data_IF_959755675733
#
_entry.id   IF_959755675733
#
_cell.length_a   1.000
_cell.length_b   1.000
_cell.length_c   1.000
_cell.angle_alpha   90.00
_cell.angle_beta   90.00
_cell.angle_gamma   90.00
#
_symmetry.space_group_name_H-M   'P 1'
#
loop_
_entity.id
_entity.type
_entity.pdbx_description
1 polymer ?
#
# COMPACT_ATOMS: atom_id res chain seq x y z
N UNK A 1 8.72 21.10 7.45
CA UNK A 1 7.62 20.16 6.85
C UNK A 1 7.87 18.96 7.87
N UNK A 2 6.49 18.88 7.91
CA UNK A 2 6.21 17.91 9.23
C UNK A 2 5.66 16.35 8.42
N UNK A 3 6.57 15.78 8.94
CA UNK A 3 6.43 14.44 8.66
C UNK A 3 4.98 14.05 7.87
N UNK A 4 3.89 13.77 9.42
CA UNK A 4 2.70 14.14 8.60
C UNK A 4 1.94 14.50 7.12
N UNK A 5 2.74 15.34 6.90
CA UNK A 5 2.40 16.31 5.65
C UNK A 5 3.23 15.41 4.31
N UNK A 6 4.56 15.51 4.72
CA UNK A 6 5.56 13.98 3.90
C UNK A 6 5.09 12.99 3.54
N UNK A 7 4.10 12.22 4.40
CA UNK A 7 3.85 10.93 4.56
C UNK A 7 2.61 10.73 3.19
N UNK A 8 1.44 12.26 3.96
CA UNK A 8 -0.06 12.27 3.29
C UNK A 8 0.63 13.00 1.40
N UNK A 9 1.69 13.83 1.66
CA UNK A 9 2.16 14.39 0.03
C UNK A 9 2.99 12.83 -0.90
N UNK A 10 3.61 12.11 -0.20
CA UNK A 10 4.05 10.60 -0.70
C UNK A 10 2.67 9.54 -0.85
N UNK A 11 1.80 9.63 0.01
CA UNK A 11 0.40 8.97 -0.46
C UNK A 11 -0.22 9.43 -1.41
N UNK A 12 -0.55 10.70 -1.91
CA UNK A 12 -1.00 11.18 -3.01
C UNK A 12 0.30 10.94 -4.40
N UNK A 13 1.13 10.90 -4.18
CA UNK A 13 2.45 10.39 -5.10
C UNK A 13 2.60 9.22 -5.69
N UNK A 14 2.21 8.62 -4.78
CA UNK A 14 1.38 6.90 -5.70
C UNK A 14 1.08 6.99 -7.06
N UNK A 15 -0.16 7.76 -6.66
CA UNK A 15 -1.60 8.23 -7.76
C UNK A 15 -0.57 8.90 -9.07
N UNK A 16 0.88 9.15 -9.28
CA UNK A 16 1.89 9.47 -10.05
C UNK A 16 1.31 9.31 -11.46
N UNK A 17 1.09 9.36 -12.81
CA UNK A 17 1.58 8.90 -13.77
C UNK A 17 3.24 9.35 -14.23
N UNK A 18 4.06 10.13 -14.04
CA UNK A 18 5.17 10.12 -14.29
C UNK A 18 6.00 9.46 -12.97
N UNK A 19 6.32 8.42 -13.94
CA UNK A 19 7.33 7.16 -13.27
C UNK A 19 8.02 7.89 -11.76
N UNK A 20 9.02 8.40 -12.16
CA UNK A 20 10.02 9.28 -10.99
C UNK A 20 9.72 9.53 -10.00
N UNK A 21 8.13 10.46 -9.90
CA UNK A 21 7.34 11.03 -8.61
C UNK A 21 7.10 10.01 -8.17
N UNK A 22 6.43 8.63 -8.77
CA UNK A 22 6.20 7.70 -7.86
C UNK A 22 7.19 6.92 -7.15
N UNK A 23 8.24 7.04 -7.66
CA UNK A 23 9.50 5.91 -7.41
C UNK A 23 10.05 6.55 -5.95
N UNK A 24 9.81 7.58 -6.22
CA UNK A 24 10.73 9.11 -5.05
C UNK A 24 9.54 8.64 -4.09
N UNK A 25 8.26 8.79 -4.30
CA UNK A 25 7.17 8.97 -3.09
C UNK A 25 7.01 7.22 -2.33
N UNK A 26 7.44 6.52 -3.21
CA UNK A 26 7.05 5.03 -3.14
C UNK A 26 8.43 4.58 -2.07
N UNK A 27 9.45 5.24 -2.41
CA UNK A 27 10.93 5.39 -1.30
C UNK A 27 10.51 5.37 -0.08
N UNK A 28 9.89 6.81 0.08
CA UNK A 28 10.27 7.67 0.78
C UNK A 28 8.79 6.77 2.23
N UNK A 29 7.90 6.02 1.83
CA UNK A 29 7.07 5.23 2.51
C UNK A 29 7.08 4.39 2.88
N UNK A 30 7.81 3.60 1.88
CA UNK A 30 8.66 2.31 2.27
C UNK A 30 9.87 2.26 3.78
N UNK A 31 10.48 3.56 3.43
CA UNK A 31 11.43 3.93 4.60
C UNK A 31 10.48 4.38 5.94
N UNK A 32 9.85 5.06 5.90
CA UNK A 32 8.89 5.73 7.13
C UNK A 32 8.37 3.91 7.49
N UNK A 33 7.89 2.54 6.82
CA UNK A 33 7.05 1.54 7.47
C UNK A 33 8.01 0.39 7.34
N UNK A 34 9.23 0.33 7.26
CA UNK A 34 10.19 -0.41 7.41
C UNK A 34 11.42 -0.53 8.19
N UNK A 35 11.56 1.02 8.16
CA UNK A 35 13.14 1.11 8.66
C UNK A 35 12.80 2.07 9.98
N UNK A 36 11.97 1.66 11.06
CA UNK A 36 11.78 2.02 12.47
C UNK A 36 12.85 1.56 13.47
N UNK A 37 13.47 0.86 13.46
CA UNK A 37 14.48 -0.32 13.71
C UNK A 37 15.70 0.79 14.39
N UNK A 38 15.56 2.49 14.68
CA UNK A 38 16.75 2.33 15.05
C UNK A 38 17.30 2.01 16.51
N UNK A 39 18.93 2.26 16.38
CA UNK A 39 19.95 1.91 17.66
C UNK A 39 19.83 1.96 18.88
N UNK A 40 18.91 3.29 19.15
CA UNK A 40 19.30 4.19 20.52
C UNK A 40 17.84 4.12 21.16
N UNK A 41 18.18 3.18 22.36
CA UNK A 41 16.81 2.51 22.93
C UNK A 41 15.82 3.47 23.64
N UNK A 42 16.13 4.72 23.92
CA UNK A 42 15.41 6.24 24.28
C UNK A 42 14.44 6.62 22.88
N UNK A 43 15.56 7.04 22.23
CA UNK A 43 14.72 7.54 20.67
C UNK A 43 13.69 6.53 19.84
N UNK A 44 14.25 5.12 20.28
CA UNK A 44 13.27 4.13 19.62
C UNK A 44 12.02 4.13 20.20
N UNK A 45 11.14 4.74 21.60
CA UNK A 45 10.24 4.38 22.17
C UNK A 45 9.04 5.92 21.67
N UNK A 46 9.78 6.92 21.32
CA UNK A 46 9.12 8.32 20.82
C UNK A 46 9.01 7.52 19.81
N UNK A 47 9.61 7.16 18.56
CA UNK A 47 10.17 7.39 17.03
C UNK A 47 8.88 6.55 16.69
N UNK A 48 8.85 5.56 18.07
CA UNK A 48 7.86 4.44 17.66
C UNK A 48 6.22 4.69 17.63
N UNK A 49 6.04 5.69 18.84
CA UNK A 49 4.35 6.23 18.78
C UNK A 49 4.27 7.17 17.56
N UNK A 50 5.43 7.49 17.53
CA UNK A 50 5.11 8.84 16.09
C UNK A 50 4.58 7.79 14.80
N UNK A 51 5.51 6.95 14.09
CA UNK A 51 5.20 5.87 13.19
C UNK A 51 4.13 5.02 13.75
N UNK A 52 3.83 4.99 14.19
CA UNK A 52 2.46 3.88 14.49
C UNK A 52 1.11 4.99 14.76
N UNK A 53 1.62 6.45 15.36
CA UNK A 53 0.44 7.44 14.73
C UNK A 53 0.20 7.80 13.18
N UNK A 54 1.02 7.79 12.41
CA UNK A 54 1.92 8.19 11.40
C UNK A 54 0.83 7.30 10.21
N UNK A 55 1.05 5.46 10.50
CA UNK A 55 0.74 4.47 10.10
C UNK A 55 -0.89 4.84 10.47
N UNK A 56 -1.54 4.77 11.82
CA UNK A 56 -3.10 5.30 12.11
C UNK A 56 -3.72 6.29 10.79
N UNK A 57 -2.76 6.98 10.68
CA UNK A 57 -3.59 8.31 10.30
C UNK A 57 -3.32 7.50 8.19
N UNK A 58 -2.77 7.16 8.01
CA UNK A 58 -2.16 7.40 6.77
C UNK A 58 -2.52 5.57 5.59
N UNK A 59 -2.53 4.55 6.18
CA UNK A 59 -3.00 2.97 5.84
C UNK A 59 -3.77 2.73 4.95
N UNK A 60 -4.93 3.74 5.49
CA UNK A 60 -6.42 3.79 4.46
C UNK A 60 -5.93 4.16 3.25
N UNK A 61 -5.52 5.49 3.01
CA UNK A 61 -5.41 6.51 2.06
C UNK A 61 -3.79 5.71 0.83
N UNK A 62 -3.30 5.09 1.36
CA UNK A 62 -1.88 4.83 1.05
C UNK A 62 -2.46 2.84 0.16
N UNK A 63 -3.50 2.15 0.91
CA UNK A 63 -3.97 1.43 0.60
C UNK A 63 -4.86 1.54 -0.72
N UNK A 64 -5.89 2.45 -0.57
CA UNK A 64 -6.49 2.72 -1.66
C UNK A 64 -5.77 2.94 -2.84
N UNK A 65 -4.46 4.17 -2.56
CA UNK A 65 -3.83 4.36 -3.84
C UNK A 65 -3.02 3.42 -4.74
N UNK A 66 -2.79 2.23 -3.85
CA UNK A 66 -2.20 1.32 -4.33
C UNK A 66 -3.58 0.07 -5.19
N UNK A 67 -4.70 0.46 -4.45
CA UNK A 67 -5.53 -0.53 -5.19
C UNK A 67 -5.97 0.09 -6.48
N UNK A 68 -5.93 1.63 -6.37
CA UNK A 68 -6.23 2.35 -7.88
C UNK A 68 -5.59 2.33 -8.69
N UNK A 69 -4.01 2.14 -7.91
CA UNK A 69 -3.26 2.00 -9.56
C UNK A 69 -2.70 0.17 -9.75
N UNK A 70 -3.17 -0.76 -9.53
CA UNK A 70 -3.02 -2.10 -9.78
C UNK A 70 -4.72 -2.17 -10.46
N UNK A 71 -5.21 -1.31 -10.69
CA UNK A 71 -6.50 -1.41 -11.06
C UNK A 71 -6.43 -0.50 -12.23
N UNK A 72 -5.87 0.85 -12.36
CA UNK A 72 -5.92 1.57 -13.47
C UNK A 72 -4.36 1.72 -14.30
N UNK A 73 -2.81 1.33 -13.86
CA UNK A 73 -2.18 1.61 -14.26
C UNK A 73 -1.80 1.09 -15.49
N UNK A 74 -1.61 1.34 -16.42
CA UNK A 74 -0.52 0.86 -17.26
C UNK A 74 1.08 0.67 -17.34
N UNK A 75 1.15 1.05 -16.27
CA UNK A 75 2.86 0.90 -15.81
C UNK A 75 3.06 0.03 -15.01
N UNK A 76 3.45 -1.24 -14.96
CA UNK A 76 3.62 -2.90 -14.47
C UNK A 76 4.42 -2.57 -13.12
N UNK A 77 5.47 -1.59 -13.31
CA UNK A 77 6.70 -1.28 -12.37
C UNK A 77 5.71 -0.93 -11.30
N UNK A 78 4.87 0.28 -11.67
CA UNK A 78 4.00 0.81 -10.55
C UNK A 78 2.92 -0.09 -9.94
N UNK A 79 2.53 -1.11 -10.69
CA UNK A 79 1.78 -2.26 -10.35
C UNK A 79 2.23 -2.89 -9.65
N UNK A 80 3.44 -3.41 -9.55
CA UNK A 80 4.12 -4.42 -8.78
C UNK A 80 4.30 -3.54 -7.35
N UNK A 81 5.38 -2.62 -7.49
CA UNK A 81 5.66 -1.59 -6.12
C UNK A 81 4.48 -1.69 -5.13
N UNK A 82 3.54 -1.20 -6.15
CA UNK A 82 1.55 -1.01 -5.27
C UNK A 82 1.39 -2.69 -4.63
N UNK A 83 1.84 -3.69 -5.12
CA UNK A 83 1.27 -5.22 -4.73
C UNK A 83 2.29 -5.52 -3.32
N UNK A 84 3.48 -4.70 -3.49
CA UNK A 84 4.50 -4.75 -2.51
C UNK A 84 4.31 -4.06 -1.70
N UNK A 85 3.96 -2.85 -1.14
CA UNK A 85 3.27 -1.55 -0.67
C UNK A 85 2.48 -3.06 0.19
N UNK A 86 1.19 -2.77 -0.14
CA UNK A 86 0.13 -3.81 0.14
C UNK A 86 0.56 -4.79 0.71
N UNK A 87 1.27 -5.54 0.51
CA UNK A 87 1.85 -6.39 1.80
C UNK A 87 2.17 -6.09 3.07
N UNK A 88 3.03 -4.81 2.85
CA UNK A 88 3.89 -4.24 3.79
C UNK A 88 2.97 -3.65 4.94
N UNK A 89 2.04 -2.75 4.69
CA UNK A 89 1.14 -2.37 5.40
C UNK A 89 0.43 -3.43 6.05
N UNK A 90 0.23 -4.39 5.47
CA UNK A 90 -0.66 -5.57 5.93
C UNK A 90 -0.34 -6.73 7.60
N UNK A 91 0.94 -6.13 6.82
CA UNK A 91 2.17 -6.73 7.63
C UNK A 91 3.17 -5.56 8.70
N UNK A 92 2.34 -4.57 8.80
CA UNK A 92 3.36 -3.27 9.14
C UNK A 92 3.39 -4.08 11.11
N UNK A 93 2.84 -4.83 11.31
CA UNK A 93 2.58 -5.04 12.89
C UNK A 93 3.79 -6.22 12.98
N UNK A 94 4.90 -6.40 12.08
CA UNK A 94 5.42 -7.65 12.13
C UNK A 94 6.95 -6.48 11.46
N UNK A 95 6.59 -5.49 11.68
CA UNK A 95 7.84 -4.32 11.29
C UNK A 95 8.12 -3.48 12.85
N UNK A 96 7.13 -4.07 13.83
CA UNK A 96 7.24 -3.29 14.57
C UNK A 96 6.05 -2.48 14.71
N UNK A 97 5.16 -1.88 14.26
CA UNK A 97 4.06 -0.94 14.30
C UNK A 97 2.70 -1.59 14.74
N UNK A 98 2.91 -1.73 16.49
CA UNK A 98 1.69 -2.26 16.69
C UNK A 98 0.81 -1.49 16.44
N UNK A 99 -0.07 -1.19 15.64
CA UNK A 99 -1.66 -0.17 15.03
C UNK A 99 -2.69 -1.44 15.13
N UNK A 100 -3.62 -0.72 16.18
CA UNK A 100 -4.63 -0.62 15.77
C UNK A 100 -5.87 -1.33 14.37
N UNK A 101 -5.33 -0.74 13.46
CA UNK A 101 -5.55 -0.63 12.27
C UNK A 101 -5.31 -2.35 11.81
N UNK A 102 -6.49 -2.51 11.32
CA UNK A 102 -6.00 -3.41 10.43
C UNK A 102 -6.71 -3.26 9.06
N UNK A 103 -6.08 -4.03 7.95
CA UNK A 103 -6.88 -3.75 6.85
C UNK A 103 -7.30 -5.18 6.36
N UNK A 104 -8.55 -4.71 6.51
CA UNK A 104 -9.87 -6.17 6.60
C UNK A 104 -10.50 -5.97 5.08
N UNK A 105 -11.08 -7.06 4.67
CA UNK A 105 -12.03 -7.50 3.70
C UNK A 105 -13.46 -6.03 3.55
N UNK A 106 -13.59 -5.56 4.66
CA UNK A 106 -14.89 -4.76 4.36
C UNK A 106 -14.16 -3.49 3.94
N UNK A 107 -12.62 -2.44 4.08
CA UNK A 107 -12.36 -1.90 3.60
C UNK A 107 -11.88 -1.55 1.95
N UNK A 108 -11.20 -3.20 1.58
CA UNK A 108 -10.79 -2.94 0.45
C UNK A 108 -12.32 -3.75 -0.52
N UNK A 109 -13.37 -3.82 -0.19
CA UNK A 109 -14.62 -4.02 -0.40
C UNK A 109 -15.12 -2.58 -0.71
N UNK A 110 -15.45 -1.38 0.20
CA UNK A 110 -15.60 -0.56 0.20
C UNK A 110 -14.49 0.31 -0.87
N UNK A 111 -13.46 0.64 -1.17
CA UNK A 111 -12.52 0.68 -1.97
C UNK A 111 -13.03 0.33 -3.15
N UNK A 112 -13.28 -0.79 -4.10
CA UNK A 112 -13.44 -1.21 -4.94
C UNK A 112 -14.84 -0.83 -5.25
N UNK A 113 -15.92 -0.54 -4.51
CA UNK A 113 -16.90 -0.04 -4.73
C UNK A 113 -17.28 0.65 -5.89
N UNK A 114 -15.89 1.61 -5.74
CA UNK A 114 -15.83 3.00 -6.72
C UNK A 114 -15.63 2.64 -7.93
N UNK A 115 -15.43 1.15 -8.55
CA UNK A 115 -14.64 0.45 -9.65
C UNK A 115 -15.42 -0.41 -10.09
N UNK A 116 -17.01 -0.68 -9.19
CA UNK A 116 -18.01 -1.80 -9.58
C UNK A 116 -18.24 -2.05 -11.18
N UNK A 117 -18.31 -0.49 -11.45
CA UNK A 117 -18.88 -0.83 -12.83
C UNK A 117 -17.79 -1.36 -13.96
N UNK A 118 -16.49 -1.55 -13.58
CA UNK A 118 -15.37 -1.71 -14.41
C UNK A 118 -14.54 -3.08 -14.03
N UNK A 119 -15.77 -3.54 -12.73
CA UNK A 119 -15.17 -5.02 -12.00
C UNK A 119 -16.67 -6.04 -11.98
N UNK A 120 -17.43 -5.24 -12.49
CA UNK A 120 -18.68 -6.19 -12.72
C UNK A 120 -19.08 -7.70 -13.26
N UNK A 121 -17.64 -7.87 -13.79
CA UNK A 121 -17.53 -9.34 -14.57
C UNK A 121 -16.59 -10.47 -13.32
N UNK A 122 -15.83 -9.92 -12.30
CA UNK A 122 -15.17 -10.49 -11.51
C UNK A 122 -15.56 -10.17 -9.50
N UNK A 123 -16.09 -11.13 -9.12
CA UNK A 123 -16.43 -10.97 -7.91
C UNK A 123 -15.19 -11.91 -7.51
N UNK A 124 -14.07 -12.40 -8.14
CA UNK A 124 -12.36 -12.92 -7.32
C UNK A 124 -12.13 -11.51 -7.00
N UNK A 125 -11.93 -10.73 -7.32
CA UNK A 125 -10.98 -9.09 -7.24
C UNK A 125 -10.66 -9.09 -5.68
N UNK A 126 -11.75 -9.02 -4.86
CA UNK A 126 -11.59 -9.21 -3.80
C UNK A 126 -10.47 -10.00 -2.97
N UNK A 127 -10.82 -11.43 -3.08
CA UNK A 127 -10.38 -12.46 -2.73
C UNK A 127 -8.83 -12.15 -3.41
N UNK A 128 -8.20 -11.77 -4.96
CA UNK A 128 -7.06 -11.43 -5.16
C UNK A 128 -6.78 -10.67 -4.36
N UNK A 129 -7.31 -9.13 -4.04
CA UNK A 129 -6.44 -8.13 -3.36
C UNK A 129 -6.11 -9.04 -2.10
N UNK A 130 -6.97 -9.49 -1.00
CA UNK A 130 -6.72 -9.98 0.40
C UNK A 130 -5.49 -10.66 -0.19
N UNK A 131 -5.07 -11.81 -0.97
CA UNK A 131 -4.20 -12.87 -1.34
C UNK A 131 -2.79 -11.90 -1.57
N UNK A 132 -2.90 -10.71 -1.90
CA UNK A 132 -1.79 -9.91 -2.12
C UNK A 132 -1.43 -9.08 -0.82
N UNK A 133 -2.38 -8.80 0.00
CA UNK A 133 -1.97 -8.37 1.52
C UNK A 133 -1.65 -9.41 2.33
N UNK A 134 -2.09 -10.47 2.32
CA UNK A 134 -1.13 -12.22 3.03
C UNK A 134 -0.34 -13.06 2.41
N UNK A 135 0.49 -12.42 1.04
CA UNK A 135 1.47 -12.63 0.78
C UNK A 135 2.93 -13.02 1.40
N UNK A 136 3.50 -14.27 1.40
CA UNK A 136 4.35 -14.54 2.00
C UNK A 136 5.58 -13.88 1.49
N UNK A 137 5.70 -12.83 0.23
CA UNK A 137 7.15 -12.56 0.01
C UNK A 137 6.85 -11.25 -0.76
N UNK A 138 7.59 -10.87 -1.09
CA UNK A 138 7.80 -9.44 -2.22
C UNK A 138 7.32 -9.69 -3.59
N UNK A 139 7.92 -11.38 -4.03
CA UNK A 139 7.61 -11.80 -5.19
C UNK A 139 6.64 -12.28 -5.97
N UNK A 140 5.81 -12.70 -4.95
CA UNK A 140 4.36 -13.44 -5.06
C UNK A 140 3.46 -12.37 -4.45
N UNK A 141 3.13 -11.49 -4.09
CA UNK A 141 2.50 -10.09 -3.78
C UNK A 141 2.85 -9.15 -5.14
N UNK A 142 3.94 -8.96 -5.93
CA UNK A 142 3.84 -8.54 -6.97
C UNK A 142 3.15 -9.20 -7.88
N UNK A 143 4.09 -10.13 -8.13
CA UNK A 143 3.04 -11.48 -9.62
C UNK A 143 1.56 -11.16 -9.12
N UNK A 144 1.08 -11.20 -8.26
CA UNK A 144 -0.45 -11.46 -7.57
C UNK A 144 -1.23 -9.75 -8.43
N UNK A 145 -0.27 -8.86 -7.82
CA UNK A 145 -0.72 -7.39 -8.30
C UNK A 145 -0.83 -7.28 -10.03
N UNK A 146 0.12 -8.14 -10.63
CA UNK A 146 0.18 -7.85 -12.26
C UNK A 146 -0.52 -8.77 -12.84
N UNK A 147 -1.00 -9.87 -12.04
CA UNK A 147 -2.32 -10.58 -12.33
C UNK A 147 -3.72 -10.25 -12.75
N UNK A 148 -3.63 -9.17 -11.37
CA UNK A 148 -5.33 -8.89 -11.50
C UNK A 148 -5.29 -7.53 -11.66
N UNK A 149 -4.47 -6.70 -12.30
CA UNK A 149 -3.39 -5.53 -13.23
C UNK A 149 -4.07 -6.21 -14.68
N UNK A 150 -3.88 -7.06 -15.02
CA UNK A 150 -4.26 -8.41 -16.17
C UNK A 150 -5.14 -8.33 -16.50
N UNK A 151 -6.30 -8.17 -15.57
CA UNK A 151 -7.87 -8.61 -15.67
C UNK A 151 -8.45 -7.50 -16.27
N UNK A 152 -7.92 -6.37 -15.86
CA UNK A 152 -8.54 -5.18 -16.06
C UNK A 152 -7.91 -4.18 -17.48
N UNK A 153 -7.04 -4.43 -17.64
CA UNK A 153 -5.76 -3.43 -18.47
C UNK A 153 -6.02 -4.47 -19.89
N UNK A 154 -6.54 -5.16 -20.33
CA UNK A 154 -6.95 -5.62 -21.76
C UNK A 154 -7.77 -4.57 -22.78
N UNK A 155 -6.71 -4.07 -23.63
CA UNK A 155 -7.05 -3.24 -24.63
C UNK A 155 -6.38 -4.95 -25.63
#
# INVERSE_FOLDING_TARGET
MDVGRLADLASHGLLSQKQKTFKECYKVLIEFFTNASSTNRQKKQETKSIVVRLYDSQVHQIVKNCIEVILTSTNLWNVRECGNMLRIMNNANRSGIESKIKIDTKLIKEMLQKYMNEIRSDESVCDDMEDILSAPSKEKAEEMAKKINFKFCKS
#
